data_IF_068020808816
#
_entry.id   IF_068020808816
#
_cell.length_a   1.000
_cell.length_b   1.000
_cell.length_c   1.000
_cell.angle_alpha   90.00
_cell.angle_beta   90.00
_cell.angle_gamma   90.00
#
_symmetry.space_group_name_H-M   'P 1'
#
loop_
_entity.id
_entity.type
_entity.pdbx_description
1 polymer ?
#
# COMPACT_ATOMS: atom_id res chain seq x y z
N UNK A 1 9.75 -4.46 6.59
CA UNK A 1 8.96 -3.56 8.05
C UNK A 1 10.36 -3.50 9.13
N UNK A 2 10.72 -4.56 9.80
CA UNK A 2 11.88 -4.83 10.58
C UNK A 2 13.07 -3.83 10.18
N UNK A 3 13.59 -4.46 9.03
CA UNK A 3 15.13 -4.11 8.08
C UNK A 3 14.42 -2.69 8.68
N UNK A 4 13.71 -1.65 8.36
CA UNK A 4 13.15 -0.27 8.57
C UNK A 4 13.22 0.40 9.77
N UNK A 5 13.10 -0.62 10.88
CA UNK A 5 13.05 -0.55 11.94
C UNK A 5 11.76 0.32 12.56
N UNK A 6 10.20 -0.13 11.34
CA UNK A 6 9.31 0.78 11.74
C UNK A 6 8.31 -0.50 12.80
N UNK A 7 7.99 0.32 13.78
CA UNK A 7 7.28 0.07 14.88
C UNK A 7 5.62 0.21 14.98
N UNK A 8 5.49 1.54 14.12
CA UNK A 8 3.70 1.47 14.13
C UNK A 8 3.70 1.55 13.07
N UNK A 9 3.47 0.10 12.67
CA UNK A 9 2.96 -0.46 11.62
C UNK A 9 2.02 -2.01 11.82
N UNK A 10 1.00 -1.68 11.38
CA UNK A 10 0.31 -3.22 11.46
C UNK A 10 -0.09 -3.57 9.90
N UNK A 11 -0.08 -4.53 9.79
CA UNK A 11 -0.40 -5.33 8.38
C UNK A 11 -1.90 -6.35 8.98
N UNK A 12 -3.01 -6.06 8.45
CA UNK A 12 -4.01 -6.68 8.26
C UNK A 12 -4.27 -7.51 6.95
N UNK A 13 -4.72 -9.07 7.05
CA UNK A 13 -5.14 -9.07 6.19
C UNK A 13 -6.77 -9.26 5.85
N UNK A 14 -7.33 -8.37 4.68
CA UNK A 14 -8.75 -7.87 4.23
C UNK A 14 -9.43 -8.82 3.39
N UNK A 15 -10.82 -8.67 3.45
CA UNK A 15 -11.44 -9.34 2.20
C UNK A 15 -11.75 -8.64 1.21
N UNK A 16 -12.27 -8.93 0.20
CA UNK A 16 -12.69 -8.46 -0.79
C UNK A 16 -13.19 -7.41 -0.73
N UNK A 17 -12.51 -6.40 -1.59
CA UNK A 17 -13.11 -5.14 -1.85
C UNK A 17 -13.42 -4.86 -3.24
N UNK A 18 -13.72 -5.63 -4.33
CA UNK A 18 -13.96 -5.74 -5.46
C UNK A 18 -12.29 -5.45 -6.33
N UNK A 19 -12.54 -5.36 -7.69
CA UNK A 19 -11.08 -4.86 -8.05
C UNK A 19 -10.50 -6.33 -8.39
N UNK A 20 -10.93 -7.29 -8.10
CA UNK A 20 -10.68 -8.58 -8.85
C UNK A 20 -9.83 -9.04 -10.06
N UNK A 21 -10.05 -8.11 -10.80
CA UNK A 21 -8.97 -8.12 -12.08
C UNK A 21 -7.72 -7.26 -12.02
N UNK A 22 -7.37 -6.70 -10.67
CA UNK A 22 -5.82 -5.78 -10.11
C UNK A 22 -5.58 -6.75 -9.12
N UNK A 23 -6.11 -7.96 -8.51
CA UNK A 23 -5.35 -8.78 -7.58
C UNK A 23 -3.92 -8.78 -7.81
N UNK A 24 -3.31 -8.98 -7.18
CA UNK A 24 -2.78 -9.02 -5.69
C UNK A 24 -3.17 -7.48 -5.15
N UNK A 25 -4.07 -7.01 -4.28
CA UNK A 25 -3.98 -5.92 -3.88
C UNK A 25 -3.55 -5.33 -2.83
N UNK A 26 -2.82 -4.25 -2.62
CA UNK A 26 -2.39 -3.87 -1.45
C UNK A 26 -2.82 -2.50 -0.82
N UNK A 27 -3.54 -2.08 0.68
CA UNK A 27 -3.73 -0.71 0.58
C UNK A 27 -2.61 -0.15 1.50
N UNK A 28 -2.76 0.75 1.56
CA UNK A 28 -1.55 2.18 2.24
C UNK A 28 -2.57 2.88 3.07
N UNK A 29 -2.41 2.79 4.23
CA UNK A 29 -3.79 3.75 5.40
C UNK A 29 -2.57 4.94 6.08
N UNK A 30 -2.17 5.76 5.99
CA UNK A 30 -1.10 6.97 6.40
C UNK A 30 -2.34 7.74 7.15
N UNK A 31 -1.63 8.42 8.29
CA UNK A 31 -2.83 9.23 9.07
C UNK A 31 -2.45 10.55 8.19
N UNK A 32 -4.23 10.94 8.24
CA UNK A 32 -4.41 12.42 7.65
C UNK A 32 -4.27 12.51 6.28
N UNK A 33 -3.80 11.12 5.23
CA UNK A 33 -3.69 10.93 3.96
C UNK A 33 -4.54 10.09 3.49
N UNK A 34 -5.05 10.21 1.87
CA UNK A 34 -6.41 9.38 1.60
C UNK A 34 -5.72 8.19 1.71
N UNK A 35 -6.26 6.99 1.56
CA UNK A 35 -6.17 5.51 1.57
C UNK A 35 -5.84 5.68 0.23
N UNK A 36 -4.76 4.68 -0.25
CA UNK A 36 -4.29 4.75 -1.61
C UNK A 36 -4.14 3.04 -1.91
N UNK A 37 -4.56 2.41 -2.82
CA UNK A 37 -4.93 1.25 -3.27
C UNK A 37 -3.91 0.57 -4.24
N UNK A 38 -2.69 -0.41 -4.24
CA UNK A 38 -2.04 -0.87 -5.43
C UNK A 38 -2.54 -2.11 -5.77
N UNK A 39 -2.37 -2.63 -6.93
CA UNK A 39 -2.75 -3.25 -7.55
C UNK A 39 -1.66 -4.04 -8.65
N UNK A 40 -1.68 -5.96 -8.64
CA UNK A 40 -0.99 -6.16 -9.65
C UNK A 40 0.53 -6.67 -8.28
N UNK A 41 0.12 -6.39 -7.71
CA UNK A 41 1.46 -6.07 -6.12
C UNK A 41 2.22 -7.62 -6.64
N UNK A 42 3.30 -7.89 -6.80
CA UNK A 42 4.77 -8.79 -6.27
C UNK A 42 5.13 -8.46 -5.14
N UNK A 43 5.79 -9.75 -4.94
CA UNK A 43 6.75 -9.73 -3.75
C UNK A 43 7.91 -8.96 -3.74
N UNK A 44 7.90 -8.64 -5.36
CA UNK A 44 9.21 -7.70 -5.43
C UNK A 44 8.80 -5.98 -5.25
N UNK A 45 7.61 -5.83 -5.27
CA UNK A 45 7.51 -4.34 -5.34
C UNK A 45 7.32 -3.85 -3.55
N UNK A 46 6.95 -5.01 -2.91
CA UNK A 46 6.50 -4.60 -1.57
C UNK A 46 7.67 -3.59 -0.76
N UNK A 47 8.89 -3.50 -1.26
CA UNK A 47 10.04 -2.82 -0.45
C UNK A 47 10.01 -1.73 -1.15
N UNK A 48 9.84 -1.67 -2.27
CA UNK A 48 9.43 -0.02 -3.12
C UNK A 48 8.40 0.60 -2.65
N UNK A 49 7.36 -0.40 -2.42
CA UNK A 49 5.95 0.40 -1.49
C UNK A 49 6.21 0.89 0.00
N UNK A 50 7.44 0.30 0.52
CA UNK A 50 7.52 0.66 1.94
C UNK A 50 8.61 1.20 1.75
N UNK A 51 9.50 1.97 1.05
CA UNK A 51 10.36 2.63 1.15
C UNK A 51 9.97 3.81 0.40
N UNK A 52 8.83 4.05 -0.81
CA UNK A 52 8.52 5.29 -0.96
C UNK A 52 6.90 5.99 -0.10
N UNK A 53 6.50 4.67 -0.30
CA UNK A 53 5.19 5.43 0.42
C UNK A 53 5.08 5.45 2.14
N UNK A 54 5.32 4.47 2.43
CA UNK A 54 5.11 4.36 3.87
C UNK A 54 6.31 5.21 4.90
N UNK A 55 7.62 4.93 3.92
CA UNK A 55 8.70 6.00 5.03
C UNK A 55 8.46 7.10 4.52
N UNK A 56 8.37 7.49 2.88
CA UNK A 56 8.80 8.75 2.10
C UNK A 56 7.44 9.49 1.99
N UNK A 57 6.29 9.10 2.00
CA UNK A 57 5.34 9.74 2.09
C UNK A 57 5.01 9.42 0.03
N UNK A 58 5.74 9.37 -0.61
CA UNK A 58 5.73 9.01 -2.02
C UNK A 58 4.57 8.18 -2.46
N UNK A 59 3.99 8.00 -3.58
CA UNK A 59 2.60 7.24 -3.43
C UNK A 59 3.87 6.59 -5.17
N UNK A 60 3.57 5.24 -5.11
CA UNK A 60 4.05 4.66 -6.19
C UNK A 60 3.40 4.63 -7.23
N UNK A 61 3.31 5.88 -8.10
CA UNK A 61 2.14 6.19 -9.21
C UNK A 61 1.91 4.90 -10.36
N UNK A 62 3.00 4.17 -10.22
CA UNK A 62 2.86 3.01 -11.18
C UNK A 62 2.06 1.64 -10.99
N UNK A 63 2.02 1.75 -9.69
CA UNK A 63 1.37 0.65 -9.08
C UNK A 63 -0.52 1.06 -8.27
N UNK A 64 -0.48 2.60 -8.39
CA UNK A 64 -1.78 2.98 -7.76
C UNK A 64 -2.62 2.88 -8.66
N UNK A 65 -3.79 2.32 -8.27
CA UNK A 65 -5.06 1.67 -8.61
C UNK A 65 -6.21 2.38 -8.23
N UNK A 66 -6.38 2.86 -7.40
CA UNK A 66 -7.19 3.67 -6.50
C UNK A 66 -6.22 4.84 -5.48
N UNK A 67 -7.73 6.10 -5.59
CA UNK A 67 -7.21 6.81 -4.41
C UNK A 67 -8.19 6.92 -3.92
N UNK A 68 -9.00 6.77 -2.29
CA UNK A 68 -10.15 7.51 -1.61
C UNK A 68 -9.74 8.10 -1.00
N UNK A 69 -10.36 9.54 -0.98
CA UNK A 69 -10.24 10.11 0.44
C UNK A 69 -11.71 10.33 0.45
N UNK A 70 -11.86 10.24 2.27
CA UNK A 70 -12.59 10.11 3.42
C UNK A 70 -13.57 11.15 3.20
#
# INVERSE_FOLDING_TARGET
LAKHNLKNVTVIQTGCIGMCEQEVLVDVVRPGEPRVTYGHVTPGDVPKIVEEHIINGRVVADLAVGKIAD
#
